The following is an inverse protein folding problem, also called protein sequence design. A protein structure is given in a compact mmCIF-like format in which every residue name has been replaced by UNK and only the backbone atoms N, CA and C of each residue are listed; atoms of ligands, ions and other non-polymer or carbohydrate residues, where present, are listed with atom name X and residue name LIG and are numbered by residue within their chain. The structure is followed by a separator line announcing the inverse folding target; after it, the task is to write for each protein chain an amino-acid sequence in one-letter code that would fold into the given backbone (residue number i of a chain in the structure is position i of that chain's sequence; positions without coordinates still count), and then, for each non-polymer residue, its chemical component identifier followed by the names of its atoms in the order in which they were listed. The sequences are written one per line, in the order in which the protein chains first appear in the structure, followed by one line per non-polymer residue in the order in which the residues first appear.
data_IF_668568239335
#
_entry.id   IF_668568239335
#
_cell.length_a   1.000
_cell.length_b   1.000
_cell.length_c   1.000
_cell.angle_alpha   90.00
_cell.angle_beta   90.00
_cell.angle_gamma   90.00
#
_symmetry.space_group_name_H-M   'P 1'
#
loop_
_entity.id
_entity.type
_entity.pdbx_description
1 polymer ?
#
# COMPACT_ATOMS: atom_id res chain seq x y z
N UNK A 1 5.48 0.82 -1.18
CA UNK A 1 5.96 0.08 -2.31
C UNK A 1 7.52 0.07 -2.85
N UNK A 2 7.43 0.50 -3.99
CA UNK A 2 8.51 0.54 -5.42
C UNK A 2 9.84 0.39 -4.10
N UNK A 3 10.21 1.46 -3.42
CA UNK A 3 11.45 1.59 -2.95
C UNK A 3 11.40 0.02 -1.72
N UNK A 4 11.29 -0.84 -1.50
CA UNK A 4 10.69 -1.87 -0.93
C UNK A 4 11.49 -3.38 -2.36
N UNK A 5 11.53 -3.01 -2.47
CA UNK A 5 11.69 -3.97 -4.12
C UNK A 5 13.15 -3.20 -4.64
N UNK A 6 14.25 -4.44 -4.31
CA UNK A 6 15.72 -4.03 -4.96
C UNK A 6 15.64 -4.89 -6.47
N UNK A 7 16.57 -4.26 -6.92
CA UNK A 7 16.61 -4.13 -8.32
C UNK A 7 17.64 -4.88 -8.58
N UNK A 8 17.99 -5.79 -9.58
CA UNK A 8 19.18 -7.21 -9.72
C UNK A 8 20.78 -6.04 -9.70
N UNK A 9 21.18 -6.67 -9.73
CA UNK A 9 22.48 -5.87 -9.51
C UNK A 9 23.45 -5.51 -10.61
N UNK A 10 22.76 -6.71 -12.06
CA UNK A 10 23.07 -6.93 -13.44
C UNK A 10 22.09 -5.43 -14.01
N UNK A 11 21.30 -5.27 -13.18
CA UNK A 11 20.03 -3.99 -13.97
C UNK A 11 20.38 -2.55 -13.27
N UNK A 12 20.98 -2.95 -12.15
CA UNK A 12 21.06 -1.30 -10.81
C UNK A 12 21.84 -0.46 -11.85
N UNK A 13 22.52 -0.79 -13.20
CA UNK A 13 23.85 0.59 -13.52
C UNK A 13 22.75 1.38 -14.66
N UNK A 14 21.80 0.76 -15.05
CA UNK A 14 20.75 1.32 -15.66
C UNK A 14 19.75 2.08 -14.90
N UNK A 15 20.24 2.39 -13.80
CA UNK A 15 19.37 3.60 -13.13
C UNK A 15 20.07 4.23 -12.27
N UNK A 16 21.28 4.99 -13.10
CA UNK A 16 22.41 5.86 -12.68
C UNK A 16 21.50 7.30 -13.10
N UNK A 17 21.38 8.05 -12.26
CA UNK A 17 21.11 9.34 -11.87
C UNK A 17 22.40 9.84 -12.16
N UNK A 18 22.62 11.44 -12.74
CA UNK A 18 23.97 12.90 -12.31
C UNK A 18 22.98 13.74 -11.29
N UNK A 19 23.48 13.97 -10.12
CA UNK A 19 22.97 15.04 -9.23
C UNK A 19 23.82 15.66 -8.89
N UNK A 20 23.62 17.55 -8.48
CA UNK A 20 24.59 18.25 -7.64
C UNK A 20 23.21 19.02 -6.55
N UNK A 21 23.85 19.52 -6.11
CA UNK A 21 22.90 20.86 -4.76
C UNK A 21 23.19 22.08 -6.02
N UNK A 22 24.21 22.44 -6.05
CA UNK A 22 24.51 23.67 -7.16
C UNK A 22 25.57 23.66 -7.97
N UNK A 23 24.97 24.61 -8.99
CA UNK A 23 26.00 24.11 -10.18
C UNK A 23 27.11 24.38 -10.06
N UNK A 24 28.03 25.20 -8.96
CA UNK A 24 29.14 25.39 -8.89
C UNK A 24 29.83 24.05 -8.33
N UNK A 25 29.45 22.92 -7.78
CA UNK A 25 29.59 22.07 -7.36
C UNK A 25 30.20 20.69 -8.36
N UNK A 26 30.70 19.45 -8.13
CA UNK A 26 31.38 18.52 -8.82
C UNK A 26 29.94 17.73 -9.16
N UNK A 27 29.49 17.58 -10.71
CA UNK A 27 28.78 16.54 -10.78
C UNK A 27 28.56 15.03 -9.85
N UNK A 28 27.86 14.72 -9.48
CA UNK A 28 28.26 13.38 -8.82
C UNK A 28 27.51 12.45 -9.47
N UNK A 29 27.59 11.09 -9.83
CA UNK A 29 26.79 9.79 -9.95
C UNK A 29 26.16 9.50 -8.81
N UNK A 30 24.99 8.76 -9.15
CA UNK A 30 24.34 7.67 -7.95
C UNK A 30 23.63 6.82 -8.71
N UNK A 31 23.32 5.85 -8.13
CA UNK A 31 22.77 4.44 -8.42
C UNK A 31 21.69 4.24 -7.68
N UNK A 32 20.43 4.27 -8.36
CA UNK A 32 19.24 3.55 -7.72
C UNK A 32 19.10 2.04 -7.41
N UNK A 33 19.02 1.73 -6.07
CA UNK A 33 19.29 0.00 -5.83
C UNK A 33 17.80 -0.43 -5.74
N UNK A 34 16.91 0.42 -6.10
CA UNK A 34 15.26 -0.12 -5.98
C UNK A 34 15.13 0.16 -7.01
N UNK A 35 13.22 -0.32 -7.11
CA UNK A 35 12.10 0.15 -8.07
C UNK A 35 12.34 1.35 -8.07
N UNK A 36 12.49 1.76 -8.89
CA UNK A 36 12.65 3.68 -9.04
C UNK A 36 10.83 3.90 -10.27
N UNK A 37 10.45 4.91 -9.40
CA UNK A 37 9.20 5.75 -9.95
C UNK A 37 9.11 6.10 -11.40
N UNK A 38 8.21 6.20 -12.37
CA UNK A 38 8.56 6.80 -13.75
C UNK A 38 8.79 6.02 -14.28
N UNK A 39 9.95 4.59 -14.67
CA UNK A 39 9.86 3.81 -15.47
C UNK A 39 8.62 2.82 -15.46
N UNK A 40 8.44 2.50 -16.76
CA UNK A 40 7.22 1.69 -17.62
C UNK A 40 7.01 0.80 -16.82
N UNK A 41 8.29 -0.17 -16.17
CA UNK A 41 7.99 -0.83 -16.06
C UNK A 41 7.66 -1.36 -14.21
N UNK A 42 8.18 -0.41 -13.51
CA UNK A 42 7.81 -0.18 -12.08
C UNK A 42 6.35 -0.93 -11.40
N UNK A 43 5.58 -0.25 -12.18
CA UNK A 43 4.08 -1.04 -11.46
C UNK A 43 4.15 -2.96 -11.55
N UNK A 44 4.58 -2.65 -12.60
CA UNK A 44 4.20 -4.76 -12.79
C UNK A 44 5.37 -5.09 -11.72
N UNK A 45 6.77 -4.43 -12.23
CA UNK A 45 7.66 -5.77 -10.44
C UNK A 45 7.05 -5.39 -9.47
N UNK A 46 6.59 -4.09 -8.86
CA UNK A 46 6.03 -4.31 -7.46
C UNK A 46 5.23 -4.83 -7.20
N UNK A 47 4.07 -4.65 -8.28
CA UNK A 47 2.75 -5.74 -8.21
C UNK A 47 3.16 -7.13 -8.52
N UNK A 48 4.14 -7.76 -9.13
CA UNK A 48 4.47 -8.96 -8.80
C UNK A 48 5.04 -9.36 -7.50
N UNK A 49 5.80 -8.36 -7.08
CA UNK A 49 6.31 -8.90 -5.92
C UNK A 49 5.04 -9.13 -4.82
N UNK A 50 4.05 -8.31 -4.53
CA UNK A 50 2.91 -8.48 -3.73
C UNK A 50 2.39 -9.93 -4.23
N UNK A 51 2.24 -10.33 -5.11
CA UNK A 51 1.57 -11.95 -5.54
C UNK A 51 2.24 -12.32 -5.12
N UNK A 52 3.72 -12.91 -5.78
CA UNK A 52 4.58 -13.44 -5.20
C UNK A 52 4.48 -13.91 -3.45
N UNK A 53 4.44 -12.99 -2.70
CA UNK A 53 3.71 -12.72 -1.42
C UNK A 53 2.62 -13.49 -1.22
N UNK A 54 1.45 -13.33 -2.20
CA UNK A 54 0.20 -13.93 -1.93
C UNK A 54 0.87 -15.75 -1.85
N UNK A 55 1.48 -15.90 -3.09
CA UNK A 55 1.69 -17.15 -3.16
C UNK A 55 1.88 -18.27 -2.00
N UNK A 56 3.02 -17.33 -1.64
CA UNK A 56 4.00 -17.96 -0.35
C UNK A 56 3.05 -18.22 0.72
N UNK A 57 2.52 -17.39 1.15
CA UNK A 57 1.74 -17.37 1.89
C UNK A 57 0.41 -17.78 1.58
N UNK A 58 0.08 -18.40 0.76
CA UNK A 58 -1.35 -18.99 0.66
C UNK A 58 -2.02 -20.24 1.26
N UNK A 59 -1.21 -20.95 1.90
CA UNK A 59 -1.77 -22.10 2.67
C UNK A 59 -1.98 -21.47 4.20
N UNK A 60 -1.26 -20.89 4.72
CA UNK A 60 -1.22 -19.88 6.19
C UNK A 60 -2.59 -19.00 6.19
N UNK A 61 -2.66 -18.21 4.98
CA UNK A 61 -3.74 -16.98 5.05
C UNK A 61 -4.45 -17.27 3.54
N UNK A 62 -5.09 -17.95 3.75
CA UNK A 62 -6.00 -18.24 2.07
C UNK A 62 -6.66 -16.84 1.72
N UNK A 63 -7.82 -16.33 2.91
CA UNK A 63 -8.36 -15.27 2.33
C UNK A 63 -7.74 -13.57 2.10
N UNK A 64 -7.05 -13.68 3.12
CA UNK A 64 -5.81 -12.53 2.74
C UNK A 64 -4.91 -12.77 1.25
N UNK A 65 -4.00 -13.68 0.90
CA UNK A 65 -3.41 -14.19 -0.05
C UNK A 65 -4.53 -13.96 -1.51
N UNK A 66 -5.98 -14.20 -1.19
CA UNK A 66 -6.67 -14.10 -2.60
C UNK A 66 -6.63 -12.50 -2.26
N UNK A 67 -7.64 -11.85 -1.95
CA UNK A 67 -7.47 -10.19 -1.35
C UNK A 67 -5.81 -9.61 -2.39
N UNK A 68 -5.00 -9.92 -1.71
CA UNK A 68 -3.38 -9.62 -2.54
C UNK A 68 -3.47 -9.56 -4.02
N UNK A 69 -4.10 -11.01 -4.40
CA UNK A 69 -4.04 -11.60 -5.93
C UNK A 69 -4.86 -10.62 -6.79
N UNK A 70 -6.13 -10.77 -6.07
CA UNK A 70 -7.12 -10.21 -6.68
C UNK A 70 -7.50 -8.43 -6.66
N UNK A 71 -7.60 -7.50 -5.45
CA UNK A 71 -8.35 -6.85 -4.61
C UNK A 71 -7.03 -5.73 -5.02
N UNK A 72 -5.87 -5.83 -5.31
CA UNK A 72 -4.57 -4.41 -5.66
C UNK A 72 -5.04 -3.93 -6.87
N UNK A 73 -5.04 -2.37 -7.14
CA UNK A 73 -4.83 -1.48 -7.97
C UNK A 73 -3.97 -1.03 -7.90
N UNK A 74 -2.47 -1.12 -8.39
CA UNK A 74 -1.06 -0.67 -8.50
C UNK A 74 -0.68 -0.54 -6.73
N UNK A 75 -1.03 0.40 -5.95
CA UNK A 75 -0.69 0.97 -4.77
C UNK A 75 -1.69 0.52 -3.88
N UNK A 76 -2.94 0.96 -4.16
CA UNK A 76 -4.27 1.08 -3.61
C UNK A 76 -5.08 -0.50 -3.65
N UNK A 77 -5.07 -0.82 -2.19
CA UNK A 77 -6.30 -2.09 -1.94
C UNK A 77 -7.85 -1.44 -1.96
N UNK A 78 -8.76 -2.14 -2.46
CA UNK A 78 -9.76 -2.22 -2.25
C UNK A 78 -10.61 -3.22 -2.02
N UNK A 79 -10.99 -3.39 -0.89
CA UNK A 79 -11.34 -5.01 -0.33
C UNK A 79 -13.02 -4.73 -0.12
N UNK A 80 -14.02 -5.99 0.74
CA UNK A 80 -14.85 -5.55 1.45
C UNK A 80 -15.43 -7.08 1.23
N UNK A 81 -15.89 -6.97 2.83
CA UNK A 81 -16.50 -8.81 3.50
C UNK A 81 -17.86 -8.33 4.08
N UNK A 82 -18.56 -9.47 4.48
CA UNK A 82 -19.64 -9.30 4.84
C UNK A 82 -19.85 -9.09 6.39
N UNK A 83 -18.84 -9.02 6.87
CA UNK A 83 -18.98 -8.96 8.02
C UNK A 83 -17.18 -8.31 8.85
N UNK A 84 -17.85 -7.57 10.06
CA UNK A 84 -16.57 -6.96 10.55
C UNK A 84 -15.38 -7.67 11.35
N UNK A 85 -15.79 -9.16 11.23
CA UNK A 85 -15.20 -9.39 12.32
C UNK A 85 -14.30 -9.97 11.01
N UNK A 86 -14.42 -10.72 9.89
CA UNK A 86 -14.12 -11.41 8.81
C UNK A 86 -13.25 -10.14 8.74
N UNK A 87 -13.57 -8.62 7.98
CA UNK A 87 -12.51 -7.57 7.69
C UNK A 87 -11.32 -7.45 8.43
N UNK A 88 -11.71 -7.79 9.68
CA UNK A 88 -10.59 -7.66 10.86
C UNK A 88 -9.53 -8.28 10.70
N UNK A 89 -10.20 -9.56 10.70
CA UNK A 89 -9.36 -11.32 10.31
C UNK A 89 -8.56 -11.07 9.27
N UNK A 90 -9.15 -10.48 8.10
CA UNK A 90 -8.31 -10.69 7.00
C UNK A 90 -6.90 -9.02 6.71
N UNK A 91 -7.34 -7.83 7.39
CA UNK A 91 -6.21 -6.96 7.82
C UNK A 91 -5.17 -7.20 8.39
N UNK A 92 -5.17 -8.34 9.61
CA UNK A 92 -4.61 -8.24 10.28
C UNK A 92 -3.23 -9.50 9.99
N UNK A 93 -4.00 -10.07 8.67
CA UNK A 93 -3.65 -11.58 7.93
C UNK A 93 -2.64 -10.78 7.02
N UNK A 94 -3.11 -9.34 6.39
CA UNK A 94 -2.53 -8.84 5.16
C UNK A 94 -1.45 -8.19 5.78
N UNK A 95 -1.60 -7.48 6.97
CA UNK A 95 -0.45 -6.83 8.30
C UNK A 95 0.84 -8.02 8.19
N UNK A 96 0.31 -8.84 8.83
CA UNK A 96 1.28 -9.86 8.96
C UNK A 96 1.92 -10.39 7.52
N UNK A 97 1.03 -10.66 6.28
CA UNK A 97 2.03 -10.88 5.05
C UNK A 97 3.15 -9.79 4.17
N UNK A 98 2.05 -8.90 4.25
CA UNK A 98 3.01 -7.35 3.85
C UNK A 98 4.42 -7.13 4.81
N UNK A 99 4.16 -7.14 6.41
CA UNK A 99 5.46 -7.38 7.25
C UNK A 99 6.37 -8.02 6.56
N UNK A 100 6.40 -9.22 5.96
CA UNK A 100 7.21 -10.19 5.40
C UNK A 100 8.61 -9.39 4.04
N UNK A 101 7.53 -8.81 3.50
CA UNK A 101 8.07 -8.45 2.46
C UNK A 101 8.06 -6.70 2.81
N UNK A 102 8.39 -5.96 3.80
CA UNK A 102 8.56 -4.71 4.46
C UNK A 102 7.59 -4.00 3.66
N UNK A 103 6.44 -4.42 3.37
CA UNK A 103 5.77 -3.33 2.62
C UNK A 103 4.72 -2.74 3.79
N UNK A 104 4.32 -1.80 4.44
CA UNK A 104 3.41 -1.17 5.06
C UNK A 104 2.46 -0.46 4.66
N UNK A 105 1.05 -0.91 5.25
CA UNK A 105 -0.23 -0.20 4.52
C UNK A 105 -0.63 0.79 5.69
N UNK A 106 -1.03 1.59 4.74
CA UNK A 106 -1.34 3.15 5.01
C UNK A 106 -2.44 3.32 4.85
N UNK A 107 -3.11 4.42 5.57
CA UNK A 107 -4.36 5.45 4.98
C UNK A 107 -5.52 4.36 4.85
N UNK A 108 -5.81 3.37 6.69
CA UNK A 108 -6.71 2.45 6.80
C UNK A 108 -7.90 3.09 6.65
N UNK A 109 -8.93 2.81 5.58
CA UNK A 109 -10.08 3.65 5.43
C UNK A 109 -11.23 2.75 5.74
N UNK A 110 -12.65 2.66 6.41
CA UNK A 110 -13.47 1.66 6.54
C UNK A 110 -15.02 2.18 6.60
N UNK A 111 -15.90 2.17 5.79
CA UNK A 111 -17.63 2.25 6.16
C UNK A 111 -17.78 1.65 7.65
N UNK A 112 -16.88 0.96 8.51
CA UNK A 112 -17.34 0.33 9.64
C UNK A 112 -16.29 1.39 10.63
N UNK A 113 -16.54 2.46 11.24
CA UNK A 113 -15.90 2.84 12.80
C UNK A 113 -14.67 2.18 13.43
N UNK A 114 -16.44 0.44 14.02
CA UNK A 114 -15.44 -0.32 15.02
C UNK A 114 -14.16 -0.69 14.01
N UNK A 115 -14.25 -1.41 12.72
CA UNK A 115 -12.94 -2.26 11.74
C UNK A 115 -12.01 -1.04 11.86
N UNK A 116 -12.53 0.53 11.44
CA UNK A 116 -10.68 2.03 11.56
C UNK A 116 -10.59 1.35 13.11
N UNK A 117 -11.27 1.57 14.28
CA UNK A 117 -10.62 2.12 15.48
C UNK A 117 -9.53 0.59 16.12
N UNK A 118 -10.87 -0.76 15.42
CA UNK A 118 -9.37 -2.53 16.22
C UNK A 118 -8.36 -1.48 15.09
N UNK A 119 -8.03 -1.58 13.72
CA UNK A 119 -6.78 -1.36 12.98
C UNK A 119 -5.85 -0.47 13.79
N UNK A 120 -6.51 0.54 14.00
CA UNK A 120 -5.41 1.38 15.01
C UNK A 120 -5.24 1.21 16.13
N UNK A 121 -5.53 0.46 16.89
CA UNK A 121 -5.46 0.49 17.87
C UNK A 121 -3.91 -0.55 17.76
N UNK A 122 -4.17 -1.64 17.08
CA UNK A 122 -3.26 -3.12 16.99
C UNK A 122 -2.33 -2.37 16.12
N UNK A 123 -2.07 -0.96 15.06
CA UNK A 123 -1.29 -0.68 14.49
C UNK A 123 -0.61 0.61 15.11
N UNK A 124 -1.50 0.80 16.94
CA UNK A 124 -0.26 2.38 16.89
C UNK A 124 1.17 2.45 17.78
N UNK A 125 1.47 0.97 17.53
CA UNK A 125 3.42 0.90 17.66
C UNK A 125 4.32 2.80 16.40
N UNK A 126 3.03 2.91 15.67
CA UNK A 126 3.80 3.18 14.59
C UNK A 126 3.16 4.89 14.35
N UNK A 127 4.06 5.52 15.14
CA UNK A 127 3.33 7.36 15.21
C UNK A 127 3.52 7.79 13.86
N UNK A 128 3.03 7.34 12.62
CA UNK A 128 3.17 7.95 11.05
C UNK A 128 1.99 7.28 10.39
N UNK A 129 1.05 6.74 10.92
CA UNK A 129 0.13 6.62 9.85
C UNK A 129 -0.93 7.28 10.00
N UNK A 130 -1.08 8.17 8.77
CA UNK A 130 -2.44 8.90 8.56
C UNK A 130 -3.38 7.70 8.66
N UNK A 131 -4.75 7.91 9.59
CA UNK A 131 -5.94 6.91 9.70
C UNK A 131 -7.06 7.82 9.51
N UNK A 132 -7.92 7.19 8.49
CA UNK A 132 -8.88 8.41 8.08
C UNK A 132 -10.22 7.04 8.57
N UNK A 133 -11.06 7.76 9.06
CA UNK A 133 -12.79 6.85 9.12
C UNK A 133 -13.22 7.27 7.84
N UNK A 134 -13.97 6.85 6.88
CA UNK A 134 -15.04 7.23 5.88
C UNK A 134 -16.01 7.97 6.65
N UNK A 135 -16.40 8.78 7.41
CA UNK A 135 -17.37 9.82 7.50
C UNK A 135 -17.91 10.53 6.57
N UNK A 136 -19.30 10.75 6.54
CA UNK A 136 -20.30 10.93 5.84
C UNK A 136 -19.67 12.94 5.54
N UNK A 137 -19.17 13.53 6.51
CA UNK A 137 -18.53 14.64 5.82
C UNK A 137 -17.32 14.53 5.12
N UNK A 138 -16.51 13.40 5.08
CA UNK A 138 -14.96 13.09 4.03
C UNK A 138 -14.84 12.20 3.61
N UNK A 139 -15.78 12.18 2.12
CA UNK A 139 -15.03 11.59 0.59
C UNK A 139 -13.49 11.36 0.85
N UNK A 140 -13.38 9.96 0.81
CA UNK A 140 -11.94 9.18 -0.09
C UNK A 140 -11.93 9.38 -1.21
N UNK A 141 -11.30 9.93 -1.79
CA UNK A 141 -10.34 10.00 -3.33
C UNK A 141 -9.46 8.39 -3.63
N UNK A 142 -9.93 7.53 -4.33
CA UNK A 142 -9.31 6.42 -4.59
C UNK A 142 -9.25 6.24 -6.14
N UNK A 143 -8.51 6.18 -6.38
CA UNK A 143 -8.64 6.08 -8.08
C UNK A 143 -9.52 7.28 -9.13
N UNK A 144 -9.38 8.50 -8.45
CA UNK A 144 -10.54 9.25 -9.30
C UNK A 144 -11.52 8.75 -8.70
N UNK A 145 -12.31 8.05 -8.02
CA UNK A 145 -13.74 7.94 -7.77
C UNK A 145 -13.72 8.44 -6.08
N UNK A 146 -14.82 9.18 -6.12
CA UNK A 146 -15.27 9.29 -4.26
C UNK A 146 -16.15 8.07 -3.81
N UNK A 147 -15.92 7.02 -2.84
CA UNK A 147 -16.29 6.92 -2.16
C UNK A 147 -17.30 7.45 -1.13
N UNK A 148 -18.56 7.01 -1.26
CA UNK A 148 -19.61 7.67 -0.19
C UNK A 148 -19.88 6.12 0.88
N UNK A 149 -20.04 6.27 1.89
CA UNK A 149 -20.26 5.09 2.82
C UNK A 149 -21.89 4.99 3.20
N UNK A 150 -22.61 6.09 3.00
CA UNK A 150 -24.10 5.50 3.45
C UNK A 150 -24.87 5.21 2.05
N UNK A 151 -24.57 5.07 0.62
CA UNK A 151 -25.03 5.04 -0.63
C UNK A 151 -24.51 3.68 -1.28
N UNK A 152 -23.66 3.20 -0.30
CA UNK A 152 -23.13 1.29 -0.91
C UNK A 152 -23.88 0.47 0.32
N UNK A 153 -24.20 -0.31 -0.61
CA UNK A 153 -25.06 -1.44 0.01
C UNK A 153 -24.62 -1.85 1.66
N UNK A 154 -25.73 -1.45 2.41
CA UNK A 154 -25.80 -1.94 3.91
C UNK A 154 -25.34 -3.58 4.49
N UNK A 155 -24.54 -4.23 3.56
CA UNK A 155 -24.37 -6.14 3.10
C UNK A 155 -22.95 -5.79 3.56
N UNK A 156 -22.20 -4.68 3.35
CA UNK A 156 -20.27 -5.22 2.97
C UNK A 156 -19.73 -4.20 3.86
N UNK A 157 -19.02 -4.22 4.56
CA UNK A 157 -17.84 -3.52 4.99
C UNK A 157 -16.11 -3.48 3.96
N UNK A 158 -16.32 -1.85 3.80
CA UNK A 158 -15.19 -2.00 3.16
C UNK A 158 -14.08 -1.38 3.44
N UNK A 159 -13.15 -2.14 3.17
CA UNK A 159 -11.34 -2.04 3.64
C UNK A 159 -11.01 -1.25 2.73
N UNK A 160 -10.17 0.01 2.35
CA UNK A 160 -9.64 0.79 1.35
C UNK A 160 -8.43 1.06 2.08
N UNK A 161 -7.16 1.18 1.61
CA UNK A 161 -5.96 1.50 1.89
C UNK A 161 -4.99 1.99 0.78
N UNK A 162 -4.11 2.38 1.18
CA UNK A 162 -2.94 2.73 0.29
C UNK A 162 -1.53 2.88 0.62
N UNK A 163 -1.12 1.62 -0.44
CA UNK A 163 0.60 1.19 0.10
C UNK A 163 1.59 2.51 0.04
N UNK A 164 1.25 3.59 -0.56
CA UNK A 164 2.11 4.74 -0.75
C UNK A 164 0.70 5.79 -1.40
N UNK A 165 1.55 7.16 -0.64
CA UNK A 165 0.90 8.55 -1.10
C UNK A 165 2.74 9.03 -0.97
N UNK A 166 2.78 9.36 -2.27
CA UNK A 166 3.95 10.50 -2.77
C UNK A 166 3.43 12.16 -1.89
N UNK A 167 3.58 12.08 -0.52
CA UNK A 167 3.85 12.97 0.10
C UNK A 167 4.79 13.82 -0.48
N UNK A 168 5.02 15.02 -1.70
CA UNK A 168 6.26 15.86 -1.49
C UNK A 168 6.40 16.51 -0.24
N UNK A 169 7.02 15.60 0.98
CA UNK A 169 8.38 16.28 1.77
C UNK A 169 9.33 16.91 0.87
N UNK A 170 9.25 17.89 0.51
CA UNK A 170 10.32 18.88 0.18
C UNK A 170 11.17 18.74 1.50
N UNK A 171 12.74 18.26 0.84
CA UNK A 171 13.75 18.57 1.70
C UNK A 171 14.57 18.83 1.13
#
# INVERSE_FOLDING_TARGET
MYRQVQVDSQDANHQLIFWRQDPSHKLQTYKLNTVTYGTTTAPFLAVRCLKQLAIENRENYPNASQTLETDFYVDDLLTGFDTEENALQVAEDLIAILKKGRFELRKWCSNSQAVVREITESTSNNKSLDHMVITDSESIKTLGLRLHPYNQCQWYTFITFTLFKVESSAA
#
